data_IF_707693913066
#
_entry.id   IF_707693913066
#
_cell.length_a   1.000
_cell.length_b   1.000
_cell.length_c   1.000
_cell.angle_alpha   90.00
_cell.angle_beta   90.00
_cell.angle_gamma   90.00
#
_symmetry.space_group_name_H-M   'P 1'
#
loop_
_entity.id
_entity.type
_entity.pdbx_description
1 polymer ?
#
# COMPACT_ATOMS: atom_id res chain seq x y z
N UNK A 1 -13.80 11.14 27.74
CA UNK A 1 -13.63 11.25 26.27
C UNK A 1 -14.57 11.74 25.37
N UNK A 2 -14.81 12.44 24.46
CA UNK A 2 -15.34 13.04 23.42
C UNK A 2 -14.94 12.94 21.93
N UNK A 3 -16.06 13.14 20.96
CA UNK A 3 -15.68 13.23 19.44
C UNK A 3 -15.25 14.86 19.19
N UNK A 4 -14.48 14.93 18.42
CA UNK A 4 -13.87 16.41 18.30
C UNK A 4 -15.19 16.99 17.02
N UNK A 5 -15.50 18.03 17.86
CA UNK A 5 -16.33 18.83 16.56
C UNK A 5 -15.67 19.44 15.39
N UNK A 6 -15.97 19.14 14.49
CA UNK A 6 -15.82 19.09 13.02
C UNK A 6 -16.31 20.03 11.87
N UNK A 7 -17.68 20.88 12.54
CA UNK A 7 -18.35 21.71 12.14
C UNK A 7 -17.99 22.72 11.63
N UNK A 8 -17.09 23.43 11.91
CA UNK A 8 -16.39 24.41 11.02
C UNK A 8 -14.87 24.14 9.91
N UNK A 9 -14.48 23.07 9.61
CA UNK A 9 -13.98 22.75 9.02
C UNK A 9 -14.48 22.44 7.62
N UNK A 10 -14.07 23.14 6.77
CA UNK A 10 -14.40 22.61 5.20
C UNK A 10 -14.39 21.30 4.87
N UNK A 11 -15.17 21.03 4.00
CA UNK A 11 -14.90 19.79 3.08
C UNK A 11 -13.81 19.72 1.97
N UNK A 12 -13.06 18.62 2.09
CA UNK A 12 -12.53 18.37 1.06
C UNK A 12 -11.79 17.17 0.72
N UNK A 13 -11.61 17.05 -0.37
CA UNK A 13 -10.85 16.29 -0.65
C UNK A 13 -9.99 15.25 0.06
N UNK A 14 -9.88 13.93 0.62
CA UNK A 14 -9.43 13.18 1.44
C UNK A 14 -8.64 12.21 1.45
N UNK A 15 -7.69 11.96 1.27
CA UNK A 15 -7.40 9.83 1.15
C UNK A 15 -6.50 9.56 3.01
N UNK A 16 -6.51 8.25 2.59
CA UNK A 16 -6.15 7.29 3.07
C UNK A 16 -5.46 6.04 2.75
N UNK A 17 -4.23 5.68 3.31
CA UNK A 17 -3.44 4.53 3.24
C UNK A 17 -3.06 3.88 4.10
N UNK A 18 -3.46 2.63 4.42
CA UNK A 18 -2.96 1.87 5.25
C UNK A 18 -2.32 0.24 4.54
N UNK A 19 -1.58 -0.30 5.72
CA UNK A 19 -1.08 -1.44 5.15
C UNK A 19 -0.93 -2.24 6.56
N UNK A 20 -1.01 -4.05 6.16
CA UNK A 20 -0.76 -4.94 7.57
C UNK A 20 -0.38 -5.82 6.74
N UNK A 21 -0.05 -6.95 7.68
CA UNK A 21 0.96 -8.41 6.77
C UNK A 21 -0.20 -8.89 8.12
N UNK A 22 -0.01 -10.49 7.42
CA UNK A 22 -0.48 -11.73 8.50
C UNK A 22 1.35 -12.67 7.98
N UNK A 23 1.85 -13.25 8.91
CA UNK A 23 2.72 -14.03 8.54
C UNK A 23 1.88 -15.43 9.28
N UNK A 24 2.37 -16.50 8.58
CA UNK A 24 1.78 -18.10 8.66
C UNK A 24 2.90 -19.04 8.26
N UNK A 25 2.89 -20.50 7.93
CA UNK A 25 3.63 -21.51 8.11
C UNK A 25 3.23 -21.42 6.07
N UNK A 26 4.53 -21.94 5.70
CA UNK A 26 4.67 -22.41 4.35
C UNK A 26 3.68 -23.38 3.47
N UNK A 27 3.32 -24.10 4.57
CA UNK A 27 1.72 -25.33 3.79
C UNK A 27 0.44 -24.43 4.07
N UNK A 28 0.04 -23.62 4.60
CA UNK A 28 -0.88 -22.13 4.73
C UNK A 28 -1.22 -21.40 4.02
N UNK A 29 0.35 -21.11 3.54
CA UNK A 29 0.63 -19.91 2.07
C UNK A 29 0.25 -20.78 1.04
N UNK A 30 0.92 -22.26 0.94
CA UNK A 30 0.14 -22.86 -0.13
C UNK A 30 -1.34 -23.76 -0.35
N UNK A 31 -1.69 -23.74 0.91
CA UNK A 31 -3.14 -23.87 1.15
C UNK A 31 -4.14 -22.97 0.54
N UNK A 32 -3.55 -21.64 0.99
CA UNK A 32 -4.55 -20.40 0.17
C UNK A 32 -4.39 -20.75 -1.34
N UNK A 33 -2.71 -20.42 -1.58
CA UNK A 33 -2.73 -20.29 -2.97
C UNK A 33 -3.06 -21.38 -3.51
N UNK A 34 -3.67 -22.46 -3.40
CA UNK A 34 -4.39 -23.81 -4.12
C UNK A 34 -5.81 -23.61 -4.32
N UNK A 35 -6.31 -22.95 -3.20
CA UNK A 35 -7.58 -22.58 -2.78
C UNK A 35 -8.55 -24.03 -2.18
N UNK A 36 -7.23 -24.50 -0.83
CA UNK A 36 -7.36 -25.74 -0.18
C UNK A 36 -7.71 -25.67 1.30
N UNK A 37 -8.13 -23.90 1.67
CA UNK A 37 -8.53 -24.00 2.93
C UNK A 37 -10.05 -24.74 2.99
N UNK A 38 -10.54 -25.30 4.42
CA UNK A 38 -11.86 -25.73 4.06
C UNK A 38 -12.92 -24.60 4.45
N UNK A 39 -12.28 -23.50 5.02
CA UNK A 39 -13.74 -22.25 5.06
C UNK A 39 -13.94 -21.39 3.67
N UNK A 40 -13.48 -22.09 2.43
CA UNK A 40 -13.33 -21.19 1.42
C UNK A 40 -12.01 -20.52 0.94
N UNK A 41 -12.46 -19.48 -0.16
CA UNK A 41 -11.54 -18.56 -0.81
C UNK A 41 -10.96 -17.06 0.58
N UNK A 42 -9.51 -17.43 0.84
CA UNK A 42 -9.44 -16.55 1.92
C UNK A 42 -9.45 -15.39 1.27
N UNK A 43 -8.25 -15.24 -0.05
CA UNK A 43 -8.25 -14.12 -0.20
C UNK A 43 -9.64 -13.01 -1.06
N UNK A 44 -10.93 -13.88 -0.85
CA UNK A 44 -12.10 -12.94 -1.67
C UNK A 44 -12.47 -12.80 -0.28
N UNK A 45 -12.92 -13.59 0.93
CA UNK A 45 -13.23 -13.45 1.94
C UNK A 45 -12.42 -11.95 2.45
N UNK A 46 -11.05 -11.97 2.60
CA UNK A 46 -10.52 -11.22 3.38
C UNK A 46 -10.67 -9.75 2.60
N UNK A 47 -10.71 -9.26 1.23
CA UNK A 47 -11.14 -8.25 0.27
C UNK A 47 -12.26 -7.74 1.13
N UNK A 48 -13.39 -8.26 0.86
CA UNK A 48 -14.49 -8.05 1.10
C UNK A 48 -14.60 -8.08 2.31
N UNK A 49 -14.25 -8.57 3.50
CA UNK A 49 -13.95 -7.90 4.92
C UNK A 49 -13.45 -6.67 5.39
N UNK A 50 -12.27 -6.56 4.24
CA UNK A 50 -11.82 -5.52 4.60
C UNK A 50 -12.52 -4.55 3.98
N UNK A 51 -13.02 -4.33 2.86
CA UNK A 51 -14.36 -3.10 2.25
C UNK A 51 -15.62 -2.89 3.48
N UNK A 52 -15.97 -4.13 3.79
CA UNK A 52 -17.07 -4.10 4.67
C UNK A 52 -16.84 -3.36 6.19
N UNK A 53 -15.79 -4.03 6.56
CA UNK A 53 -15.13 -2.91 7.95
C UNK A 53 -14.68 -1.73 7.75
N UNK A 54 -13.91 -1.26 6.51
CA UNK A 54 -13.87 0.04 6.22
C UNK A 54 -15.48 1.55 6.47
N UNK A 55 -16.23 0.67 5.85
CA UNK A 55 -18.11 0.93 5.95
C UNK A 55 -18.29 1.03 7.24
N UNK A 56 -18.27 0.37 8.19
CA UNK A 56 -18.48 0.06 9.37
C UNK A 56 -17.40 1.00 11.00
N UNK A 57 -16.41 1.17 10.22
CA UNK A 57 -15.27 1.87 11.21
C UNK A 57 -16.84 2.57 12.38
N UNK A 58 -17.49 3.66 12.11
CA UNK A 58 -17.67 4.76 13.14
C UNK A 58 -18.54 3.83 13.92
N UNK A 59 -19.27 2.40 13.56
CA UNK A 59 -19.98 1.51 14.51
C UNK A 59 -18.81 0.74 15.50
N UNK A 60 -17.35 0.76 14.93
CA UNK A 60 -16.50 -0.50 15.86
C UNK A 60 -15.68 1.04 17.03
N UNK A 61 -15.67 2.35 16.18
CA UNK A 61 -14.59 2.95 16.92
C UNK A 61 -15.52 4.38 17.62
N UNK A 62 -15.41 4.54 19.18
CA UNK A 62 -16.61 5.09 19.47
C UNK A 62 -16.56 6.60 19.21
N UNK A 63 -15.42 6.67 18.85
CA UNK A 63 -15.21 8.45 18.69
C UNK A 63 -15.04 8.89 16.97
N UNK A 64 -14.96 8.05 16.39
CA UNK A 64 -14.80 8.23 14.73
C UNK A 64 -16.15 9.17 14.38
N UNK A 65 -16.08 9.87 13.50
CA UNK A 65 -17.19 10.39 13.02
C UNK A 65 -18.02 9.28 12.15
N UNK A 66 -19.12 9.83 11.46
CA UNK A 66 -19.48 8.98 10.32
C UNK A 66 -18.85 9.82 9.46
N UNK A 67 -18.35 9.36 8.37
CA UNK A 67 -18.00 9.57 7.40
C UNK A 67 -18.57 8.75 6.09
N UNK A 68 -19.09 9.48 4.60
CA UNK A 68 -19.28 9.09 3.35
C UNK A 68 -18.02 8.94 2.87
N UNK A 69 -18.32 7.81 2.17
CA UNK A 69 -17.21 6.49 1.35
C UNK A 69 -17.14 6.88 -0.10
N UNK A 70 -16.75 7.76 -0.53
CA UNK A 70 -16.59 8.02 -1.92
C UNK A 70 -15.67 6.53 -2.81
N UNK A 71 -15.14 6.02 -2.36
CA UNK A 71 -14.01 4.60 -2.69
C UNK A 71 -13.33 4.03 -2.15
N UNK A 72 -13.40 2.86 -1.66
CA UNK A 72 -12.30 1.94 -0.83
C UNK A 72 -12.11 0.53 -1.86
N UNK A 73 -11.00 0.67 -1.07
CA UNK A 73 -10.01 -0.49 -2.18
C UNK A 73 -9.29 -1.19 -1.36
N UNK A 74 -9.15 -2.71 -1.41
CA UNK A 74 -8.81 -3.19 -0.36
C UNK A 74 -7.83 -4.44 -1.32
N UNK A 75 -6.46 -4.86 -1.43
CA UNK A 75 -5.97 -5.35 -1.89
C UNK A 75 -5.12 -6.38 -1.35
N UNK A 76 -4.86 -7.30 -1.24
CA UNK A 76 -4.59 -8.61 -0.73
C UNK A 76 -3.86 -9.41 -1.97
N UNK A 77 -2.04 -10.22 -0.96
CA UNK A 77 -1.29 -10.42 -1.61
C UNK A 77 -0.67 -11.63 -1.15
N UNK A 78 0.08 -12.60 -1.91
CA UNK A 78 0.97 -13.56 -0.98
C UNK A 78 2.46 -12.88 -1.39
N UNK A 79 2.87 -12.65 0.23
CA UNK A 79 4.48 -12.94 -0.40
C UNK A 79 5.37 -13.94 0.76
N UNK A 80 6.20 -14.95 0.05
CA UNK A 80 7.12 -15.68 0.65
C UNK A 80 6.15 -16.38 1.81
N UNK A 81 5.96 -16.11 3.38
CA UNK A 81 5.29 -16.42 4.45
C UNK A 81 4.47 -15.83 4.71
N UNK A 82 4.46 -14.40 4.26
CA UNK A 82 3.05 -13.47 4.47
C UNK A 82 2.20 -13.48 3.62
N UNK A 83 1.08 -13.08 3.58
CA UNK A 83 -0.09 -12.44 3.06
C UNK A 83 -0.23 -10.97 4.34
N UNK A 84 -0.30 -10.23 2.77
CA UNK A 84 -0.10 -8.81 3.21
C UNK A 84 -1.75 -8.22 2.40
N UNK A 85 -1.97 -7.11 2.95
CA UNK A 85 -3.05 -6.36 3.16
C UNK A 85 -2.88 -5.01 2.84
N UNK A 86 -3.27 -4.19 1.65
CA UNK A 86 -3.18 -3.04 1.73
C UNK A 86 -4.81 -2.18 1.39
N UNK A 87 -4.78 -1.24 1.87
CA UNK A 87 -6.10 -0.24 2.01
C UNK A 87 -5.95 1.04 1.25
N UNK A 88 -7.17 1.49 0.48
CA UNK A 88 -7.28 3.13 0.21
C UNK A 88 -8.35 3.17 0.27
N UNK A 89 -8.79 4.70 1.09
CA UNK A 89 -9.90 5.22 1.46
C UNK A 89 -10.20 6.65 0.72
N UNK A 90 -11.03 7.11 -0.07
CA UNK A 90 -11.00 8.49 -0.91
C UNK A 90 -12.31 9.02 -0.21
N UNK A 91 -12.22 10.20 -0.15
CA UNK A 91 -13.75 11.12 0.15
C UNK A 91 -13.92 12.41 -0.28
N UNK A 92 -14.71 13.25 -0.01
CA UNK A 92 -14.89 14.47 0.61
C UNK A 92 -15.55 14.79 1.65
N UNK A 93 -15.08 14.91 2.70
CA UNK A 93 -15.44 14.93 4.25
C UNK A 93 -14.18 16.30 5.09
N UNK A 94 -14.85 16.23 6.13
CA UNK A 94 -14.08 17.59 7.11
C UNK A 94 -13.06 16.43 7.98
N UNK A 95 -13.58 15.42 8.07
CA UNK A 95 -12.32 14.59 8.76
C UNK A 95 -11.61 13.70 7.77
N UNK A 96 -10.57 13.36 7.97
CA UNK A 96 -9.49 12.19 7.25
C UNK A 96 -9.97 10.88 7.54
N UNK A 97 -9.09 9.73 6.61
CA UNK A 97 -9.91 8.39 6.62
C UNK A 97 -9.05 7.21 7.29
N UNK A 98 -7.91 8.04 7.79
CA UNK A 98 -7.22 7.23 8.56
C UNK A 98 -7.78 6.01 9.59
N UNK A 99 -8.59 5.96 10.47
CA UNK A 99 -9.55 5.18 10.83
C UNK A 99 -10.01 4.03 9.74
N UNK A 100 -10.96 4.80 8.60
CA UNK A 100 -11.49 3.68 7.78
C UNK A 100 -10.09 2.64 7.27
N UNK A 101 -9.03 3.54 6.80
CA UNK A 101 -8.35 2.78 6.11
C UNK A 101 -7.40 1.40 7.39
N UNK A 102 -6.98 1.52 8.54
CA UNK A 102 -6.57 0.86 9.05
C UNK A 102 -8.00 0.03 9.95
N UNK A 103 -9.54 0.58 9.68
CA UNK A 103 -10.07 -0.59 10.27
C UNK A 103 -9.87 -1.60 8.72
N UNK A 104 -10.12 -1.31 7.57
CA UNK A 104 -9.94 -2.14 6.52
C UNK A 104 -8.84 -3.23 6.73
N UNK A 105 -7.75 -2.87 6.93
CA UNK A 105 -6.53 -4.16 7.27
C UNK A 105 -6.60 -5.00 8.25
N UNK A 106 -7.10 -4.05 9.12
CA UNK A 106 -7.22 -4.97 10.55
C UNK A 106 -8.19 -6.15 10.49
N UNK A 107 -9.45 -5.57 10.05
CA UNK A 107 -10.27 -6.91 10.02
C UNK A 107 -10.01 -7.82 8.76
N UNK A 108 -9.52 -7.10 7.64
CA UNK A 108 -9.19 -8.24 6.50
C UNK A 108 -8.07 -9.51 6.99
N UNK A 109 -7.03 -8.94 7.95
CA UNK A 109 -6.22 -9.60 8.41
C UNK A 109 -6.87 -11.02 9.71
N UNK A 110 -7.52 -10.51 10.56
CA UNK A 110 -8.44 -10.84 11.45
C UNK A 110 -9.31 -11.65 10.60
N UNK A 111 -10.07 -11.77 9.42
CA UNK A 111 -10.44 -12.64 8.65
C UNK A 111 -9.92 -13.85 8.08
N UNK A 112 -8.39 -13.28 7.48
CA UNK A 112 -7.52 -14.44 7.70
C UNK A 112 -7.43 -15.59 8.67
N UNK A 113 -7.23 -15.14 9.64
CA UNK A 113 -6.77 -15.73 10.98
C UNK A 113 -8.08 -16.37 11.25
N UNK A 114 -8.95 -16.10 11.31
CA UNK A 114 -10.15 -16.96 11.48
C UNK A 114 -10.56 -17.99 10.47
N UNK A 115 -10.32 -17.71 8.95
CA UNK A 115 -10.17 -18.69 8.18
C UNK A 115 -9.13 -19.64 8.20
N UNK A 116 -8.39 -19.31 8.50
CA UNK A 116 -7.19 -20.50 8.51
C UNK A 116 -6.32 -20.78 10.02
N UNK A 117 -7.20 -20.47 11.06
CA UNK A 117 -6.51 -20.88 12.13
C UNK A 117 -6.49 -22.14 13.13
N UNK A 118 -7.76 -23.27 12.06
CA UNK A 118 -7.47 -24.61 11.89
C UNK A 118 -6.27 -25.54 11.01
N UNK A 119 -5.86 -24.80 10.06
CA UNK A 119 -4.37 -24.86 9.78
C UNK A 119 -3.02 -24.79 10.19
N UNK A 120 -3.14 -23.53 11.10
CA UNK A 120 -2.39 -22.84 11.54
C UNK A 120 -2.73 -22.04 12.53
N UNK A 121 -2.49 -22.32 14.18
CA UNK A 121 -2.51 -21.22 15.33
C UNK A 121 -1.61 -20.47 15.51
N UNK A 122 -0.32 -20.49 15.13
CA UNK A 122 1.27 -20.08 15.27
C UNK A 122 1.18 -18.67 14.55
N UNK A 123 -0.24 -18.13 13.63
CA UNK A 123 0.10 -16.73 12.82
C UNK A 123 0.03 -15.66 13.65
N UNK A 124 0.53 -14.51 12.79
CA UNK A 124 0.96 -13.64 13.17
C UNK A 124 0.84 -12.22 12.59
N UNK A 125 -0.01 -11.50 13.54
CA UNK A 125 -0.79 -10.36 12.86
C UNK A 125 0.58 -8.85 12.97
N UNK A 126 1.36 -8.64 12.05
CA UNK A 126 2.28 -7.49 11.96
C UNK A 126 1.93 -6.42 11.22
N UNK A 127 2.61 -5.42 11.76
CA UNK A 127 3.10 -3.88 11.32
C UNK A 127 1.63 -3.53 9.95
N UNK A 128 0.56 -3.29 11.20
CA UNK A 128 -0.47 -2.71 10.82
C UNK A 128 -0.35 -1.45 11.35
N UNK A 129 -0.26 -0.45 10.30
CA UNK A 129 -0.17 0.88 10.19
C UNK A 129 -0.02 1.97 8.87
N UNK A 130 -0.79 3.40 9.09
CA UNK A 130 -0.90 4.13 7.80
C UNK A 130 0.07 4.32 7.59
N UNK A 131 -0.06 4.44 6.09
CA UNK A 131 1.59 4.56 5.13
C UNK A 131 1.46 6.10 4.56
N UNK A 132 -0.03 6.40 4.37
CA UNK A 132 0.13 7.96 3.74
C UNK A 132 -1.58 8.64 4.15
N UNK A 133 -1.81 9.81 4.22
CA UNK A 133 -2.82 10.44 4.39
C UNK A 133 -2.64 12.04 3.51
N UNK A 134 -3.70 11.94 3.48
CA UNK A 134 -3.87 13.72 2.59
C UNK A 134 -5.52 14.33 2.67
N UNK A 135 -5.27 15.30 2.24
CA UNK A 135 -6.21 16.38 2.77
C UNK A 135 -6.53 17.08 4.00
N UNK A 136 -7.07 18.06 4.41
CA UNK A 136 -6.98 19.13 5.64
C UNK A 136 -5.51 19.61 5.92
N UNK A 137 -5.34 19.98 7.29
CA UNK A 137 -4.89 20.47 8.06
C UNK A 137 -3.51 20.22 8.16
N UNK A 138 -3.49 18.89 7.80
CA UNK A 138 -2.38 17.81 7.99
C UNK A 138 -1.74 16.81 7.04
N UNK A 139 -1.08 16.95 6.29
CA UNK A 139 -1.09 15.41 5.27
C UNK A 139 0.28 14.71 5.85
N UNK A 140 0.10 13.32 6.28
CA UNK A 140 1.24 12.14 6.43
C UNK A 140 1.42 11.71 5.61
N UNK A 141 2.66 11.00 5.56
CA UNK A 141 3.58 10.46 4.91
C UNK A 141 5.34 10.49 4.87
N UNK A 142 5.50 8.93 5.01
CA UNK A 142 6.86 9.64 5.38
C UNK A 142 7.61 9.60 4.14
N UNK A 143 7.47 11.09 3.96
CA UNK A 143 8.41 11.54 2.57
C UNK A 143 9.99 11.19 2.39
N UNK A 144 10.37 11.38 1.02
CA UNK A 144 11.45 10.88 0.54
C UNK A 144 12.74 11.36 1.67
N UNK A 145 12.74 12.21 2.03
CA UNK A 145 13.36 13.40 2.90
C UNK A 145 14.92 12.19 3.19
N UNK A 146 16.55 12.86 2.99
CA UNK A 146 17.38 12.02 2.87
C UNK A 146 17.15 10.59 2.33
N UNK A 147 16.23 10.23 1.71
CA UNK A 147 16.56 8.86 0.89
C UNK A 147 17.54 8.97 -0.29
N UNK A 148 18.47 8.30 -0.09
CA UNK A 148 19.38 8.20 -1.69
C UNK A 148 18.76 7.30 -2.60
N UNK A 149 18.81 7.95 -3.61
CA UNK A 149 18.52 7.44 -5.16
C UNK A 149 19.02 7.40 -6.36
N UNK A 150 19.45 6.37 -7.27
CA UNK A 150 19.42 6.17 -8.24
C UNK A 150 18.40 6.18 -9.40
N UNK A 151 18.76 6.70 -10.72
CA UNK A 151 17.84 6.22 -11.24
C UNK A 151 18.68 6.04 -12.96
N UNK A 152 18.17 4.86 -13.45
CA UNK A 152 19.04 4.41 -14.63
C UNK A 152 17.66 4.00 -15.63
N UNK A 153 17.39 5.53 -16.38
CA UNK A 153 16.20 5.31 -17.37
C UNK A 153 16.72 6.49 -18.52
N UNK A 154 16.02 5.89 -19.69
CA UNK A 154 16.11 7.42 -20.53
C UNK A 154 15.91 8.71 -20.41
N UNK A 155 16.69 9.59 -20.96
CA UNK A 155 16.50 10.63 -20.71
C UNK A 155 15.46 12.09 -20.34
N UNK A 156 14.61 11.41 -21.14
CA UNK A 156 13.43 11.82 -21.32
C UNK A 156 12.13 11.82 -20.03
N UNK A 157 12.44 10.42 -19.71
CA UNK A 157 11.98 9.76 -18.16
C UNK A 157 13.23 9.81 -17.06
N UNK A 158 13.88 10.32 -17.35
CA UNK A 158 14.68 10.87 -16.23
C UNK A 158 14.24 12.34 -15.37
N UNK A 159 14.43 13.26 -16.33
CA UNK A 159 13.94 14.54 -16.09
C UNK A 159 12.41 14.59 -15.62
N UNK A 160 11.53 13.56 -15.57
CA UNK A 160 10.22 13.87 -14.64
C UNK A 160 10.60 13.15 -13.77
N UNK A 161 11.35 11.73 -13.32
CA UNK A 161 11.62 11.61 -12.29
C UNK A 161 12.11 12.28 -11.33
N UNK A 162 13.11 12.82 -11.70
CA UNK A 162 13.99 13.90 -10.78
C UNK A 162 12.94 15.20 -10.51
N UNK A 163 12.11 15.28 -11.47
CA UNK A 163 11.51 16.68 -11.18
C UNK A 163 10.62 16.25 -9.63
N UNK A 164 9.80 15.14 -9.37
CA UNK A 164 8.94 14.46 -8.60
C UNK A 164 9.51 14.23 -7.28
N UNK A 165 10.78 13.71 -7.43
CA UNK A 165 12.74 12.90 -6.42
C UNK A 165 12.57 14.22 -5.70
N UNK A 166 13.09 15.49 -5.70
CA UNK A 166 13.11 16.75 -5.76
C UNK A 166 12.17 17.56 -4.86
N UNK A 167 11.16 17.41 -5.07
CA UNK A 167 9.64 17.99 -4.86
C UNK A 167 9.17 17.13 -3.32
N UNK A 168 9.58 16.09 -3.58
CA UNK A 168 9.49 14.88 -2.17
C UNK A 168 10.72 14.63 -1.32
N UNK A 169 11.79 15.74 -1.30
CA UNK A 169 12.97 15.85 -0.63
C UNK A 169 13.96 14.72 -0.89
N UNK A 170 14.12 14.09 -1.87
CA UNK A 170 15.06 12.84 -2.25
C UNK A 170 16.58 13.10 -2.90
N UNK A 171 17.05 12.89 -2.03
CA UNK A 171 18.76 12.89 -3.07
C UNK A 171 19.41 12.44 -4.00
N UNK A 172 19.42 12.47 -5.40
CA UNK A 172 19.92 11.92 -6.09
C UNK A 172 21.21 11.24 -5.96
N UNK A 173 21.68 10.22 -6.11
CA UNK A 173 22.96 9.78 -6.17
C UNK A 173 23.62 8.76 -7.17
N UNK A 174 24.88 8.57 -7.17
CA UNK A 174 24.97 7.19 -8.43
C UNK A 174 25.16 5.59 -7.48
N UNK A 175 24.92 5.72 -6.58
CA UNK A 175 25.09 4.70 -5.55
C UNK A 175 23.70 5.12 -4.30
N UNK A 176 22.61 5.31 -5.13
CA UNK A 176 21.95 5.82 -3.73
C UNK A 176 21.05 4.17 -3.16
N UNK A 177 20.09 3.96 -2.24
CA UNK A 177 19.72 2.45 -1.57
C UNK A 177 18.45 2.46 -2.45
N UNK A 178 17.82 3.32 -2.83
CA UNK A 178 16.51 2.58 -3.96
C UNK A 178 17.10 2.99 -5.40
N UNK A 179 16.98 2.26 -5.97
CA UNK A 179 17.27 2.25 -7.85
C UNK A 179 15.76 2.40 -8.37
N UNK A 180 15.60 3.42 -9.09
CA UNK A 180 14.27 3.02 -10.22
C UNK A 180 15.11 2.96 -11.42
N UNK A 181 14.24 2.50 -12.13
CA UNK A 181 15.16 1.94 -13.39
C UNK A 181 13.80 1.57 -14.27
N UNK A 182 13.86 1.28 -15.50
CA UNK A 182 13.25 0.90 -16.81
C UNK A 182 13.86 -0.18 -17.26
N UNK A 183 15.07 -0.82 -17.26
CA UNK A 183 15.49 -1.58 -17.70
C UNK A 183 15.82 -2.62 -17.14
N UNK A 184 15.31 -3.96 -17.46
CA UNK A 184 15.61 -5.33 -16.27
C UNK A 184 16.39 -5.15 -15.68
N UNK A 185 16.38 -5.72 -14.28
CA UNK A 185 17.49 -6.07 -13.25
C UNK A 185 17.29 -7.41 -12.64
N UNK A 186 18.24 -8.31 -12.33
CA UNK A 186 18.06 -9.35 -11.36
C UNK A 186 17.98 -8.90 -10.14
N UNK A 187 16.86 -9.54 -9.21
CA UNK A 187 16.03 -8.96 -8.25
C UNK A 187 14.92 -9.82 -7.65
N UNK A 188 15.36 -10.02 -6.05
CA UNK A 188 14.12 -10.66 -5.52
C UNK A 188 13.03 -9.73 -5.50
N UNK A 189 11.80 -10.09 -6.51
CA UNK A 189 10.83 -9.53 -6.34
C UNK A 189 9.86 -9.48 -4.92
N UNK A 190 9.62 -7.98 -4.74
CA UNK A 190 8.33 -7.99 -3.34
C UNK A 190 7.11 -8.07 -4.12
N UNK A 191 6.58 -9.55 -4.45
CA UNK A 191 5.57 -9.81 -5.48
C UNK A 191 4.35 -8.96 -4.84
N UNK A 192 3.89 -8.64 -3.50
CA UNK A 192 2.40 -8.79 -2.97
C UNK A 192 2.66 -6.97 -2.77
N UNK A 193 3.76 -5.88 -2.93
CA UNK A 193 3.98 -4.68 -3.17
C UNK A 193 3.16 -4.60 -4.48
N UNK A 194 4.26 -5.02 -5.61
CA UNK A 194 4.02 -5.35 -6.62
C UNK A 194 2.89 -4.74 -7.50
N UNK A 195 2.24 -6.07 -6.64
CA UNK A 195 0.86 -6.53 -7.13
C UNK A 195 -0.50 -5.27 -6.60
N UNK A 196 0.18 -5.05 -5.15
CA UNK A 196 -1.02 -3.86 -5.17
C UNK A 196 -1.08 -2.65 -5.83
N UNK A 197 -0.05 -1.99 -5.69
CA UNK A 197 0.78 -1.28 -6.79
C UNK A 197 0.03 -1.14 -8.57
N UNK A 198 0.61 -2.71 -8.78
CA UNK A 198 -0.29 -2.17 -10.09
C UNK A 198 -1.48 -2.57 -10.10
N UNK A 199 -2.55 -3.12 -9.33
CA UNK A 199 -3.85 -2.89 -9.17
C UNK A 199 -4.20 -1.36 -8.79
N UNK A 200 -3.87 -0.62 -7.78
CA UNK A 200 -3.94 0.95 -7.85
C UNK A 200 -3.96 1.26 -9.10
N UNK A 201 -2.66 1.38 -9.89
CA UNK A 201 -2.38 1.97 -11.27
C UNK A 201 -3.03 1.50 -12.36
N UNK A 202 -4.06 -0.17 -12.64
CA UNK A 202 -4.45 0.05 -13.27
C UNK A 202 -5.47 0.32 -13.03
N UNK A 203 -6.28 0.76 -11.81
CA UNK A 203 -7.85 1.79 -11.49
C UNK A 203 -7.59 3.03 -11.78
N UNK A 204 -6.35 3.38 -11.92
CA UNK A 204 -5.91 4.96 -12.91
C UNK A 204 -5.96 5.04 -14.28
N UNK A 205 -4.82 4.50 -14.38
CA UNK A 205 -4.66 3.94 -16.45
C UNK A 205 -4.28 2.65 -17.14
N UNK A 206 -5.80 2.23 -17.03
CA UNK A 206 -5.74 0.82 -17.52
C UNK A 206 -5.17 0.70 -18.41
N UNK A 207 -5.50 1.60 -20.02
CA UNK A 207 -5.08 1.33 -20.91
C UNK A 207 -3.16 1.47 -21.39
N UNK A 208 -2.20 1.76 -19.99
CA UNK A 208 -1.21 2.37 -19.94
C UNK A 208 -0.18 0.90 -19.58
N UNK A 209 -1.17 0.53 -18.27
CA UNK A 209 -0.39 -0.83 -17.60
C UNK A 209 -0.48 -1.68 -18.50
N UNK A 210 0.82 -2.20 -19.04
CA UNK A 210 1.17 -3.09 -19.89
C UNK A 210 2.17 -4.58 -19.22
N UNK A 211 3.39 -3.73 -18.62
CA UNK A 211 4.20 -4.67 -17.99
C UNK A 211 4.24 -3.99 -16.37
N UNK A 212 3.73 -3.17 -16.09
CA UNK A 212 3.36 -2.47 -14.81
C UNK A 212 4.81 -2.13 -14.19
N UNK A 213 4.76 -1.84 -12.99
CA UNK A 213 5.60 -1.69 -11.92
C UNK A 213 6.07 -2.81 -11.02
N UNK A 214 7.54 -3.03 -11.05
CA UNK A 214 7.69 -4.42 -10.08
C UNK A 214 9.06 -3.50 -8.72
N UNK A 215 8.16 -4.14 -7.75
CA UNK A 215 9.55 -3.49 -6.15
C UNK A 215 10.03 -4.85 -6.09
N UNK A 216 11.31 -4.65 -6.26
CA UNK A 216 12.05 -5.99 -5.51
C UNK A 216 13.56 -5.35 -4.49
N UNK A 217 14.40 -6.38 -4.58
CA UNK A 217 15.29 -6.18 -3.39
C UNK A 217 16.55 -6.81 -4.81
N UNK A 218 17.72 -6.25 -4.73
CA UNK A 218 19.19 -6.55 -5.60
C UNK A 218 20.17 -5.73 -4.81
N UNK A 219 21.02 -6.44 -4.31
CA UNK A 219 22.54 -6.15 -3.89
C UNK A 219 22.11 -5.28 -2.32
N UNK A 220 21.52 -5.68 -1.53
CA UNK A 220 20.50 -4.84 -0.39
C UNK A 220 19.84 -3.54 -0.55
N UNK A 221 19.66 -2.90 -1.87
CA UNK A 221 18.97 -1.94 -2.58
C UNK A 221 17.74 -2.63 -2.83
N UNK A 222 16.49 -1.54 -2.72
CA UNK A 222 14.98 -1.60 -3.03
C UNK A 222 15.46 -1.23 -4.31
N UNK A 223 14.56 -2.00 -5.43
CA UNK A 223 14.76 -1.62 -6.84
C UNK A 223 13.42 -1.67 -7.24
N UNK A 224 12.91 -0.76 -8.25
CA UNK A 224 11.71 -0.13 -8.51
C UNK A 224 11.50 -0.09 -10.14
N UNK A 225 11.20 -1.31 -10.70
CA UNK A 225 11.50 -1.69 -11.79
C UNK A 225 10.19 -1.01 -12.77
N UNK A 226 10.50 0.34 -13.84
CA UNK A 226 8.98 1.19 -13.74
C UNK A 226 8.85 0.37 -15.59
N UNK A 227 7.43 0.18 -16.17
CA UNK A 227 7.28 0.26 -17.39
C UNK A 227 7.92 1.75 -18.35
N UNK A 228 8.86 1.96 -19.20
CA UNK A 228 8.44 3.24 -19.75
C UNK A 228 7.55 3.48 -20.31
N UNK A 229 6.53 4.59 -19.30
CA UNK A 229 5.47 5.14 -20.16
C UNK A 229 5.38 6.43 -19.17
N UNK A 230 5.50 7.58 -19.45
CA UNK A 230 5.36 9.04 -18.85
C UNK A 230 3.64 8.66 -17.89
N UNK A 231 2.82 8.40 -18.37
CA UNK A 231 1.75 8.53 -17.39
C UNK A 231 1.65 8.35 -15.99
N UNK A 232 2.17 6.70 -16.41
CA UNK A 232 2.43 5.51 -15.77
C UNK A 232 3.28 5.93 -14.73
N UNK A 233 4.53 6.71 -14.80
CA UNK A 233 5.50 6.98 -14.12
C UNK A 233 5.08 8.69 -13.04
N UNK A 234 4.25 9.25 -14.04
CA UNK A 234 3.91 10.21 -13.06
C UNK A 234 2.84 9.95 -11.93
N UNK A 235 1.62 8.81 -12.42
CA UNK A 235 1.14 7.92 -11.29
C UNK A 235 1.72 7.77 -10.64
N UNK A 236 2.69 6.92 -10.44
CA UNK A 236 3.31 6.33 -9.68
C UNK A 236 4.34 7.09 -8.99
N UNK A 237 4.78 7.74 -9.05
CA UNK A 237 5.77 9.16 -8.21
C UNK A 237 4.23 9.68 -7.70
N UNK A 238 3.31 10.26 -7.79
CA UNK A 238 2.42 10.74 -7.08
C UNK A 238 1.73 10.19 -6.22
N UNK A 239 1.80 8.69 -6.26
CA UNK A 239 0.54 7.84 -5.07
C UNK A 239 1.58 7.23 -4.57
N UNK A 240 3.33 6.60 -5.02
CA UNK A 240 3.76 5.73 -4.12
C UNK A 240 5.33 6.15 -3.64
N UNK A 241 5.71 7.23 -3.89
CA UNK A 241 6.61 8.18 -3.41
C UNK A 241 6.90 8.42 -2.22
N UNK A 242 5.98 8.61 -1.52
CA UNK A 242 5.93 8.62 0.34
C UNK A 242 5.86 6.99 0.83
N UNK A 243 5.54 6.04 0.36
CA UNK A 243 5.55 4.88 0.39
C UNK A 243 6.88 3.94 0.17
N UNK A 244 7.71 4.48 -0.86
CA UNK A 244 9.29 4.22 -0.40
C UNK A 244 9.78 4.35 0.16
N UNK A 245 10.00 5.28 0.94
CA UNK A 245 10.58 5.71 2.58
C UNK A 245 10.36 4.72 3.61
N UNK A 246 8.74 4.09 3.77
CA UNK A 246 8.69 2.87 4.43
C UNK A 246 9.52 2.04 4.14
N UNK A 247 9.24 1.24 2.64
CA UNK A 247 9.78 -0.49 2.53
C UNK A 247 11.30 -0.16 2.64
N UNK A 248 12.37 0.86 2.82
CA UNK A 248 14.00 0.93 3.23
C UNK A 248 14.22 0.78 4.17
N UNK A 249 12.86 0.74 5.50
CA UNK A 249 13.78 0.94 7.19
C UNK A 249 13.48 -0.72 7.13
N UNK A 250 13.15 -1.56 6.55
CA UNK A 250 13.37 -2.91 6.25
C UNK A 250 12.94 -3.41 8.11
N UNK A 251 11.81 -3.03 8.71
CA UNK A 251 10.59 -3.53 9.93
C UNK A 251 10.28 -5.49 9.01
N UNK A 252 10.03 -5.03 7.97
CA UNK A 252 9.06 -5.44 6.72
C UNK A 252 10.10 -6.49 5.88
N UNK A 253 11.39 -7.58 6.21
CA UNK A 253 11.88 -8.65 6.28
C UNK A 253 12.51 -9.56 6.75
#
# INVERSE_FOLDING_TARGET
MRTVDVSNKPKTLRTAKAYGRIRMSRSTIEAIREGKVPKGDVLSACRLAGVMASKRTPELLPFCHPVSLEHVEVDVSLDGEHLEVFSYVKGVERTGYEMEALTAVSLALLTVYDMCKGLDQGMVIEEIRLLEKTGGKSDWGRGMEGVSISLEMEEELRAIAEGYLKRVGASLQKDGRVLITTKTKDMQTLQGISSAINFYLFSLVPHRLREGVAIGKSDGRLVVLMQKDELLMRCFFENFSHMIGLWLDGETL
#
